data_IF_042959544688
#
_entry.id   IF_042959544688
#
_cell.length_a   1.000
_cell.length_b   1.000
_cell.length_c   1.000
_cell.angle_alpha   90.00
_cell.angle_beta   90.00
_cell.angle_gamma   90.00
#
_symmetry.space_group_name_H-M   'P 1'
#
loop_
_entity.id
_entity.type
_entity.pdbx_description
1 polymer ?
#
# COMPACT_ATOMS: atom_id res chain seq x y z
N UNK A 1 10.24 36.67 -36.34
CA UNK A 1 9.94 34.90 -35.90
C UNK A 1 10.96 34.85 -35.60
N UNK A 2 11.38 34.25 -34.05
CA UNK A 2 12.37 33.84 -33.04
C UNK A 2 12.39 33.50 -32.15
N UNK A 3 10.98 33.88 -31.26
CA UNK A 3 10.95 33.63 -29.55
C UNK A 3 10.49 32.62 -29.06
N UNK A 4 9.86 31.51 -29.71
CA UNK A 4 9.59 30.33 -29.29
C UNK A 4 10.40 29.33 -28.65
N UNK A 5 11.54 29.26 -29.57
CA UNK A 5 12.81 28.11 -29.30
C UNK A 5 13.56 28.08 -28.48
N UNK A 6 13.83 29.31 -27.47
CA UNK A 6 14.69 29.75 -27.01
C UNK A 6 13.96 29.41 -25.14
N UNK A 7 12.62 29.32 -25.14
CA UNK A 7 12.17 29.32 -24.02
C UNK A 7 12.06 27.70 -23.52
N UNK A 8 12.18 26.92 -24.67
CA UNK A 8 11.99 25.47 -24.69
C UNK A 8 12.75 24.61 -23.52
N UNK A 9 14.41 25.48 -24.40
CA UNK A 9 15.77 25.06 -23.44
C UNK A 9 15.82 25.18 -22.27
N UNK A 10 15.17 26.60 -21.93
CA UNK A 10 15.45 27.11 -20.02
C UNK A 10 14.39 26.47 -19.09
N UNK A 11 13.28 25.40 -19.99
CA UNK A 11 12.29 24.86 -19.13
C UNK A 11 12.86 23.48 -18.71
N UNK A 12 13.42 22.60 -19.70
CA UNK A 12 14.31 21.52 -19.18
C UNK A 12 15.65 21.47 -18.13
N UNK A 13 16.10 22.87 -17.87
CA UNK A 13 16.97 22.83 -17.08
C UNK A 13 16.91 22.85 -15.55
N UNK A 14 15.29 23.16 -15.27
CA UNK A 14 14.71 23.67 -13.59
C UNK A 14 14.56 21.88 -13.38
N UNK A 15 13.83 20.83 -14.37
CA UNK A 15 12.65 20.02 -14.07
C UNK A 15 13.88 18.80 -12.82
N UNK A 16 15.07 18.45 -13.34
CA UNK A 16 16.24 17.84 -12.63
C UNK A 16 16.41 18.39 -11.44
N UNK A 17 16.39 20.13 -11.02
CA UNK A 17 16.26 20.34 -9.50
C UNK A 17 15.21 19.92 -8.55
N UNK A 18 14.20 20.21 -9.43
CA UNK A 18 12.39 19.95 -8.79
C UNK A 18 12.45 18.88 -8.56
N UNK A 19 12.90 17.42 -9.44
CA UNK A 19 12.73 16.28 -8.86
C UNK A 19 13.99 16.18 -8.10
N UNK A 20 15.06 16.66 -7.80
CA UNK A 20 15.89 16.30 -7.10
C UNK A 20 15.69 16.80 -5.52
N UNK A 21 14.79 17.60 -5.61
CA UNK A 21 14.17 18.14 -4.47
C UNK A 21 13.11 17.44 -3.55
N UNK A 22 12.21 17.44 -4.25
CA UNK A 22 10.90 16.53 -4.40
C UNK A 22 11.69 14.85 -3.82
N UNK A 23 12.83 14.50 -4.12
CA UNK A 23 13.20 12.98 -4.00
C UNK A 23 13.27 13.39 -2.53
N UNK A 24 14.56 13.72 -2.37
CA UNK A 24 15.10 14.54 -0.54
C UNK A 24 13.90 14.68 0.19
N UNK A 25 12.50 15.84 -0.13
CA UNK A 25 11.82 15.71 0.68
C UNK A 25 10.68 14.92 1.14
N UNK A 26 10.39 13.97 0.42
CA UNK A 26 10.42 12.34 0.11
C UNK A 26 10.83 11.37 1.12
N UNK A 27 11.96 11.58 1.01
CA UNK A 27 12.80 10.84 1.73
C UNK A 27 13.11 11.27 3.19
N UNK A 28 13.20 12.76 3.21
CA UNK A 28 13.75 13.33 5.13
C UNK A 28 12.07 12.89 5.63
N UNK A 29 10.82 12.75 5.23
CA UNK A 29 9.40 13.26 5.87
C UNK A 29 8.89 11.79 5.63
N UNK A 30 9.74 10.42 5.25
CA UNK A 30 8.64 9.34 5.18
C UNK A 30 7.81 9.29 4.14
N UNK A 31 7.33 10.16 3.22
CA UNK A 31 6.02 10.32 2.06
C UNK A 31 5.84 9.50 1.69
N UNK A 32 4.92 8.35 2.30
CA UNK A 32 4.47 7.24 1.20
C UNK A 32 3.43 7.88 -0.16
N UNK A 33 4.19 7.31 -1.25
CA UNK A 33 3.30 7.82 -2.78
C UNK A 33 2.17 6.24 -2.77
N UNK A 34 0.95 6.46 -2.61
CA UNK A 34 -0.03 5.59 -2.43
C UNK A 34 -1.15 6.34 -3.98
N UNK A 35 -1.13 4.93 -4.68
CA UNK A 35 -2.12 5.10 -5.98
C UNK A 35 -3.41 4.56 -5.54
N UNK A 36 -4.42 5.96 -5.34
CA UNK A 36 -6.16 5.87 -5.06
C UNK A 36 -6.81 4.41 -5.65
N UNK A 37 -7.25 3.75 -5.93
CA UNK A 37 -8.11 2.59 -6.18
C UNK A 37 -9.44 3.64 -6.77
N UNK A 38 -9.61 4.59 -6.26
CA UNK A 38 -11.00 5.43 -6.80
C UNK A 38 -10.59 6.48 -7.90
N UNK A 39 -9.59 6.94 -7.92
CA UNK A 39 -9.70 8.18 -8.64
C UNK A 39 -8.20 7.62 -9.36
N UNK A 40 -7.49 8.02 -10.50
CA UNK A 40 -6.07 7.63 -11.19
C UNK A 40 -5.50 9.06 -10.91
N UNK A 41 -5.40 9.39 -9.47
CA UNK A 41 -4.75 10.07 -8.51
C UNK A 41 -3.81 9.31 -7.50
N UNK A 42 -2.20 10.24 -7.38
CA UNK A 42 -1.65 9.97 -6.49
C UNK A 42 -1.88 10.79 -5.11
N UNK A 43 -1.63 9.63 -3.85
CA UNK A 43 -1.89 10.70 -2.94
C UNK A 43 -0.59 10.52 -2.41
N UNK A 44 -0.39 12.09 -1.74
CA UNK A 44 1.15 12.27 -1.19
C UNK A 44 0.77 11.99 0.63
N UNK A 45 1.00 11.32 1.42
CA UNK A 45 0.82 11.45 3.07
C UNK A 45 1.78 10.85 3.67
N UNK A 46 1.93 11.28 4.55
CA UNK A 46 3.10 10.07 6.01
C UNK A 46 2.02 8.79 6.18
N UNK A 47 2.95 8.04 6.51
CA UNK A 47 2.29 6.74 6.83
C UNK A 47 1.74 6.79 8.22
N UNK A 48 1.42 7.89 9.39
CA UNK A 48 0.99 8.23 10.31
C UNK A 48 -0.21 8.47 10.21
N UNK A 49 -0.68 9.61 8.67
CA UNK A 49 -2.00 9.98 8.56
C UNK A 49 -2.88 9.26 7.86
N UNK A 50 -2.23 8.08 7.03
CA UNK A 50 -2.66 6.70 6.43
C UNK A 50 -3.32 6.10 8.16
N UNK A 51 -1.80 5.72 8.98
CA UNK A 51 -2.76 4.77 9.99
C UNK A 51 -3.78 5.91 10.62
N UNK A 52 -3.99 6.78 10.66
CA UNK A 52 -5.21 8.00 11.33
C UNK A 52 -6.27 7.68 10.63
N UNK A 53 -6.22 7.73 9.09
CA UNK A 53 -7.56 7.96 8.59
C UNK A 53 -7.83 6.39 8.25
N UNK A 54 -7.06 5.36 8.70
CA UNK A 54 -7.97 3.80 8.77
C UNK A 54 -8.58 3.40 9.91
N UNK A 55 -7.74 4.31 11.57
CA UNK A 55 -8.15 3.93 12.34
C UNK A 55 -9.58 5.11 12.19
N UNK A 56 -10.01 5.91 12.19
CA UNK A 56 -10.93 7.14 11.71
C UNK A 56 -12.13 6.16 10.72
N UNK A 57 -11.73 5.59 9.69
CA UNK A 57 -12.88 4.81 9.05
C UNK A 57 -13.18 3.23 9.63
N UNK A 58 -12.35 2.81 10.26
CA UNK A 58 -12.58 1.65 10.85
C UNK A 58 -13.67 1.84 12.30
N UNK A 59 -13.19 2.92 13.21
CA UNK A 59 -14.35 3.39 14.36
C UNK A 59 -15.42 3.80 13.86
N UNK A 60 -15.77 4.48 12.78
CA UNK A 60 -16.88 4.99 11.73
C UNK A 60 -17.60 4.07 11.14
N UNK A 61 -17.55 2.99 10.79
CA UNK A 61 -18.00 1.62 10.24
C UNK A 61 -17.83 0.42 10.57
N UNK A 62 -17.57 0.28 11.90
CA UNK A 62 -16.66 -1.16 12.35
C UNK A 62 -16.39 -2.48 11.85
N UNK A 63 -15.81 -1.76 10.57
CA UNK A 63 -15.21 -2.71 9.84
C UNK A 63 -13.52 -2.86 9.88
N UNK A 64 -13.06 -3.92 9.55
CA UNK A 64 -11.81 -4.53 9.36
C UNK A 64 -11.23 -4.31 10.94
N UNK A 65 -11.79 -4.88 11.90
CA UNK A 65 -11.46 -4.97 13.01
C UNK A 65 -10.77 -6.37 13.00
N UNK A 66 -9.20 -6.61 14.06
CA UNK A 66 -8.72 -7.50 13.82
C UNK A 66 -9.45 -8.01 15.15
N UNK A 67 -9.00 -9.73 14.59
CA UNK A 67 -10.02 -10.39 15.32
C UNK A 67 -9.09 -10.85 16.72
N UNK A 68 -7.55 -10.79 16.40
CA UNK A 68 -6.22 -10.68 17.61
C UNK A 68 -6.62 -12.34 17.83
N UNK A 69 -6.54 -12.92 18.97
CA UNK A 69 -6.38 -14.36 19.57
C UNK A 69 -7.71 -14.88 19.23
N UNK A 70 -8.83 -13.95 19.06
CA UNK A 70 -10.26 -14.69 18.39
C UNK A 70 -10.52 -15.09 16.86
N UNK A 71 -8.70 -14.97 16.27
CA UNK A 71 -8.76 -15.06 14.52
C UNK A 71 -9.31 -16.74 14.24
N UNK A 72 -10.33 -17.29 13.94
CA UNK A 72 -10.78 -18.77 13.82
C UNK A 72 -9.69 -18.91 12.41
N UNK A 73 -8.87 -18.43 11.84
CA UNK A 73 -7.93 -18.92 10.55
C UNK A 73 -6.70 -19.90 11.10
N UNK A 74 -6.03 -19.69 11.79
CA UNK A 74 -4.98 -20.04 12.68
C UNK A 74 -5.31 -22.15 12.44
N UNK A 75 -6.19 -22.18 13.41
CA UNK A 75 -7.26 -23.07 14.03
C UNK A 75 -7.52 -24.01 12.79
N UNK A 76 -8.38 -22.93 11.76
CA UNK A 76 -9.01 -23.73 10.50
C UNK A 76 -7.90 -23.89 9.66
N UNK A 77 -6.31 -23.63 9.48
CA UNK A 77 -6.02 -23.95 8.77
C UNK A 77 -5.15 -25.21 9.15
N UNK A 78 -5.02 -25.51 10.48
CA UNK A 78 -4.08 -26.67 11.25
C UNK A 78 -5.37 -27.97 10.97
N UNK A 79 -6.33 -27.48 11.11
CA UNK A 79 -7.78 -28.89 11.07
C UNK A 79 -7.49 -29.00 9.59
N UNK A 80 -8.11 -28.52 8.81
CA UNK A 80 -7.45 -28.31 7.49
C UNK A 80 -6.39 -29.31 7.17
N UNK A 81 -5.40 -29.24 7.51
CA UNK A 81 -4.02 -29.70 7.33
C UNK A 81 -4.29 -31.45 8.09
N UNK A 82 -4.41 -31.12 8.78
CA UNK A 82 -4.59 -32.64 9.78
C UNK A 82 -5.61 -33.28 9.08
N UNK A 83 -6.79 -32.96 8.57
CA UNK A 83 -8.14 -33.82 7.84
C UNK A 83 -7.22 -34.11 6.22
N UNK A 84 -6.48 -33.45 5.78
CA UNK A 84 -5.76 -33.33 4.25
C UNK A 84 -4.77 -34.62 4.84
N UNK A 85 -3.91 -34.48 5.54
CA UNK A 85 -3.16 -35.83 5.87
C UNK A 85 -3.68 -37.21 6.58
N UNK A 86 -4.83 -37.23 6.87
CA UNK A 86 -5.80 -38.52 7.43
C UNK A 86 -5.93 -38.93 6.29
N UNK A 87 -6.37 -38.18 5.45
CA UNK A 87 -7.49 -38.37 3.76
C UNK A 87 -5.91 -39.09 2.92
N UNK A 88 -5.08 -38.67 2.92
CA UNK A 88 -3.86 -38.99 2.09
C UNK A 88 -3.04 -40.47 2.90
N UNK A 89 -3.33 -40.18 3.63
CA UNK A 89 -2.86 -41.76 4.83
C UNK A 89 -3.66 -43.07 4.56
N UNK A 90 -5.17 -42.53 4.38
CA UNK A 90 -6.10 -43.51 4.17
C UNK A 90 -6.08 -44.11 2.94
N UNK A 91 -5.88 -43.27 2.04
CA UNK A 91 -5.98 -43.76 0.83
C UNK A 91 -4.37 -44.29 0.35
N UNK A 92 -3.40 -44.51 1.11
CA UNK A 92 -1.97 -45.09 1.17
C UNK A 92 -2.39 -46.72 1.50
N UNK A 93 -2.95 -46.90 2.62
CA UNK A 93 -3.40 -47.86 3.42
C UNK A 93 -4.43 -49.04 2.93
N UNK A 94 -5.41 -48.16 2.06
CA UNK A 94 -6.28 -49.04 0.59
C UNK A 94 -5.52 -48.91 -0.48
#
# INVERSE_FOLDING_TARGET
MNSSVIDNNNKKKNYGRLVKRLKHRIRSVSIVLQKTDKSKVFHLGTRQHYEKKSNEYMEKTKAYQCLGENDPLPNLIERTNKYLLDLRLAHWIT
#
